data_IF_255622768351
#
_entry.id   IF_255622768351
#
_cell.length_a   1.000
_cell.length_b   1.000
_cell.length_c   1.000
_cell.angle_alpha   90.00
_cell.angle_beta   90.00
_cell.angle_gamma   90.00
#
_symmetry.space_group_name_H-M   'P 1'
#
loop_
_entity.id
_entity.type
_entity.pdbx_description
1 polymer ?
#
# COMPACT_ATOMS: atom_id res chain seq x y z
N UNK A 1 28.47 -20.49 -5.26
CA UNK A 1 27.40 -20.74 -4.36
C UNK A 1 26.15 -20.24 -4.17
N UNK A 2 25.03 -20.86 -3.72
CA UNK A 2 24.13 -19.68 -4.20
C UNK A 2 23.72 -19.07 -2.61
N UNK A 3 23.41 -17.17 -3.05
CA UNK A 3 23.40 -16.80 -1.84
C UNK A 3 21.79 -16.99 -1.19
N UNK A 4 21.88 -16.75 0.02
CA UNK A 4 20.61 -16.99 0.82
C UNK A 4 20.28 -15.60 1.14
N UNK A 5 18.87 -16.11 1.48
CA UNK A 5 17.98 -14.16 0.91
C UNK A 5 16.74 -15.12 2.33
N UNK A 6 16.64 -13.06 3.02
CA UNK A 6 15.58 -13.48 4.42
C UNK A 6 14.60 -12.34 4.00
N UNK A 7 13.75 -12.52 4.42
CA UNK A 7 12.70 -10.88 4.74
C UNK A 7 13.19 -10.63 6.21
N UNK A 8 13.40 -9.24 5.98
CA UNK A 8 14.07 -8.50 7.34
C UNK A 8 12.80 -7.42 7.65
N UNK A 9 11.47 -6.99 6.58
CA UNK A 9 10.90 -6.24 7.16
C UNK A 9 9.71 -6.13 6.65
N UNK A 10 8.41 -5.97 6.71
CA UNK A 10 7.18 -5.88 5.97
C UNK A 10 6.38 -4.65 5.85
N UNK A 11 6.04 -4.37 4.80
CA UNK A 11 5.07 -3.76 4.63
C UNK A 11 3.98 -3.56 3.66
N UNK A 12 2.09 -3.07 4.69
CA UNK A 12 1.10 -3.08 4.53
C UNK A 12 0.38 -2.27 3.82
N UNK A 13 -0.55 -1.70 2.85
CA UNK A 13 -1.81 -0.99 3.16
C UNK A 13 -2.89 -1.82 2.51
N UNK A 14 -3.43 -2.23 3.47
CA UNK A 14 -4.66 -2.91 3.03
C UNK A 14 -5.91 -3.07 3.83
N UNK A 15 -7.05 -2.90 3.68
CA UNK A 15 -8.56 -2.65 4.14
C UNK A 15 -8.53 -3.17 5.75
N UNK A 16 -7.77 -4.13 6.52
CA UNK A 16 -7.74 -4.24 7.62
C UNK A 16 -6.43 -3.02 8.21
N UNK A 17 -6.15 -1.78 7.21
CA UNK A 17 -5.23 -1.11 7.84
C UNK A 17 -4.15 -1.09 7.67
N UNK A 18 -3.01 -0.56 8.08
CA UNK A 18 -1.45 0.03 8.06
C UNK A 18 -0.58 -0.54 8.91
N UNK A 19 -1.06 -1.18 10.05
CA UNK A 19 -0.42 -2.22 11.19
C UNK A 19 -0.64 -3.27 10.94
N UNK A 20 0.80 -3.79 11.11
CA UNK A 20 1.30 -5.44 10.40
C UNK A 20 0.40 -6.34 11.80
N UNK A 21 0.63 -5.90 13.20
CA UNK A 21 -0.45 -6.42 14.12
C UNK A 21 -1.57 -6.52 13.98
N UNK A 22 -2.08 -5.13 13.57
CA UNK A 22 -3.49 -5.02 13.48
C UNK A 22 -3.83 -5.95 11.99
N UNK A 23 -3.45 -5.61 11.52
CA UNK A 23 -3.67 -6.62 9.87
C UNK A 23 -3.56 -8.06 10.48
N UNK A 24 -2.35 -8.91 10.66
CA UNK A 24 -2.20 -10.01 11.09
C UNK A 24 -3.70 -10.70 11.98
N UNK A 25 -3.31 -10.02 12.72
CA UNK A 25 -4.87 -10.13 14.14
C UNK A 25 -6.30 -10.39 13.61
N UNK A 26 -6.47 -9.45 12.65
CA UNK A 26 -7.85 -9.56 11.83
C UNK A 26 -7.72 -11.13 10.85
N UNK A 27 -6.79 -11.39 10.25
CA UNK A 27 -6.47 -12.42 8.98
C UNK A 27 -6.18 -13.64 9.92
N UNK A 28 -6.32 -13.71 11.61
CA UNK A 28 -6.01 -14.95 11.84
C UNK A 28 -7.30 -15.04 12.59
N UNK A 29 -8.34 -14.13 12.61
CA UNK A 29 -9.57 -14.21 13.57
C UNK A 29 -10.85 -14.19 13.00
N UNK A 30 -10.71 -14.21 11.41
CA UNK A 30 -11.27 -14.63 10.55
C UNK A 30 -12.13 -13.46 10.10
N UNK A 31 -12.29 -12.24 10.62
CA UNK A 31 -12.33 -10.79 10.30
C UNK A 31 -12.64 -10.11 8.80
N UNK A 32 -13.66 -10.34 8.93
CA UNK A 32 -13.96 -9.57 7.15
C UNK A 32 -13.56 -8.00 7.35
N UNK A 33 -12.86 -7.82 6.38
CA UNK A 33 -12.34 -6.24 5.77
C UNK A 33 -13.60 -5.90 4.89
N UNK A 34 -14.85 -6.77 4.22
CA UNK A 34 -15.49 -6.35 3.36
C UNK A 34 -16.47 -5.72 3.77
N UNK A 35 -16.80 -4.37 3.30
CA UNK A 35 -18.04 -3.38 3.52
C UNK A 35 -18.77 -2.38 2.12
N UNK A 36 -19.74 -1.92 2.67
CA UNK A 36 -20.31 -1.16 1.41
C UNK A 36 -19.43 -0.34 0.69
N UNK A 37 -19.35 -0.34 -0.49
CA UNK A 37 -18.12 0.64 -1.12
C UNK A 37 -18.50 2.21 -0.92
N UNK A 38 -17.79 3.09 -0.18
CA UNK A 38 -18.01 4.58 0.11
C UNK A 38 -17.38 5.47 -0.58
N UNK A 39 -16.32 4.47 -1.60
CA UNK A 39 -15.27 5.87 -2.29
C UNK A 39 -16.17 6.46 -3.34
N UNK A 40 -17.44 5.99 -4.30
CA UNK A 40 -18.03 6.29 -5.09
C UNK A 40 -19.64 5.86 -4.72
N UNK A 41 -20.66 6.43 -5.77
CA UNK A 41 -22.23 6.11 -5.97
C UNK A 41 -21.88 5.15 -6.49
N UNK A 42 -22.79 3.78 -5.73
CA UNK A 42 -22.98 2.33 -6.49
C UNK A 42 -24.03 2.18 -6.95
N UNK A 43 -25.57 3.35 -6.82
CA UNK A 43 -26.89 3.14 -6.72
C UNK A 43 -27.00 2.10 -8.38
N UNK A 44 -26.83 2.27 -9.55
CA UNK A 44 -26.96 1.38 -10.72
C UNK A 44 -25.77 0.48 -10.67
N UNK A 45 -24.75 -0.42 -10.01
CA UNK A 45 -24.08 -1.50 -9.50
C UNK A 45 -24.70 -2.48 -9.41
N UNK A 46 -24.26 -3.41 -9.87
CA UNK A 46 -25.13 -4.63 -9.16
C UNK A 46 -23.80 -5.51 -8.27
N UNK A 47 -22.75 -4.70 -8.16
CA UNK A 47 -21.98 -5.04 -6.87
C UNK A 47 -21.94 -3.75 -6.25
N UNK A 48 -22.05 -3.68 -4.81
CA UNK A 48 -21.59 -2.89 -3.99
C UNK A 48 -21.12 -2.66 -2.94
N UNK A 49 -20.38 -3.95 -2.16
CA UNK A 49 -19.32 -3.96 -1.71
C UNK A 49 -17.77 -4.12 -1.87
N UNK A 50 -16.85 -3.63 -1.22
CA UNK A 50 -15.61 -4.03 -1.37
C UNK A 50 -14.90 -3.65 -0.17
N UNK A 51 -13.47 -4.30 -0.38
CA UNK A 51 -12.52 -4.06 0.45
C UNK A 51 -11.72 -2.47 0.12
N UNK A 52 -12.45 -1.73 0.93
CA UNK A 52 -11.65 -0.53 0.89
C UNK A 52 -10.83 -0.27 1.59
N UNK A 53 -9.57 0.07 1.43
CA UNK A 53 -8.10 0.87 1.95
C UNK A 53 -8.87 2.20 3.22
N UNK A 54 -9.31 1.92 4.13
CA UNK A 54 -9.57 3.03 5.08
C UNK A 54 -9.00 4.12 5.58
N UNK A 55 -9.02 5.19 5.86
CA UNK A 55 -7.78 6.09 6.49
C UNK A 55 -6.57 6.55 6.13
N UNK A 56 -6.69 5.97 4.50
CA UNK A 56 -5.32 6.13 4.27
C UNK A 56 -5.31 7.33 3.17
N UNK A 57 -4.33 8.79 4.13
CA UNK A 57 -3.53 9.69 3.84
C UNK A 57 -2.11 9.61 2.78
N UNK A 58 -2.14 9.87 1.76
CA UNK A 58 -0.82 9.87 1.28
C UNK A 58 0.38 11.21 1.57
N UNK A 59 -0.62 12.03 2.10
CA UNK A 59 0.03 12.86 2.37
C UNK A 59 1.43 13.01 3.77
N UNK A 60 0.31 11.82 4.67
CA UNK A 60 1.58 10.85 5.87
C UNK A 60 2.82 10.03 5.18
N UNK A 61 3.14 10.57 3.79
CA UNK A 61 4.09 9.45 3.01
C UNK A 61 4.44 10.06 1.95
N UNK A 62 3.99 11.04 1.41
CA UNK A 62 5.22 12.15 0.37
C UNK A 62 4.35 13.60 0.85
N UNK A 63 4.82 14.65 -0.42
CA UNK A 63 5.03 15.80 -0.03
C UNK A 63 3.71 15.92 -1.43
N UNK A 64 3.01 16.91 -0.94
CA UNK A 64 2.09 17.30 -1.62
C UNK A 64 2.29 17.43 -3.61
N UNK A 65 3.67 17.56 -3.56
CA UNK A 65 3.29 17.60 -5.21
C UNK A 65 3.31 16.24 -6.13
N UNK A 66 3.96 15.54 -5.28
CA UNK A 66 4.01 14.03 -5.03
C UNK A 66 2.87 13.54 -5.29
N UNK A 67 1.77 13.65 -4.40
CA UNK A 67 0.35 13.01 -4.01
C UNK A 67 -0.15 13.69 -5.80
N UNK A 68 0.03 14.90 -6.12
CA UNK A 68 -0.94 15.34 -7.20
C UNK A 68 -0.47 14.52 -8.33
N UNK A 69 0.83 13.98 -8.37
CA UNK A 69 1.48 13.47 -9.68
C UNK A 69 1.32 12.18 -9.69
N UNK A 70 0.81 11.38 -8.90
CA UNK A 70 1.13 10.07 -8.50
C UNK A 70 -0.91 9.47 -8.47
N UNK A 71 -1.04 8.09 -9.19
CA UNK A 71 -1.76 7.43 -9.14
C UNK A 71 -1.80 7.01 -7.47
N UNK A 72 -3.51 6.47 -7.11
CA UNK A 72 -4.11 5.84 -5.74
C UNK A 72 -2.68 4.60 -5.74
N UNK A 73 -2.65 3.91 -6.30
CA UNK A 73 -1.65 2.86 -6.54
C UNK A 73 -0.51 2.89 -6.41
N UNK A 74 -0.08 3.80 -6.67
CA UNK A 74 1.41 3.97 -6.64
C UNK A 74 1.64 4.87 -5.40
N UNK A 75 0.73 5.62 -4.98
CA UNK A 75 0.72 6.16 -3.11
C UNK A 75 0.69 4.77 -1.90
N UNK A 76 -0.25 4.03 -2.46
CA UNK A 76 -0.22 3.21 -1.55
C UNK A 76 0.88 2.09 -1.97
N UNK A 77 1.48 1.74 -2.48
CA UNK A 77 2.70 1.06 -3.26
C UNK A 77 4.22 2.09 -2.21
N UNK A 78 4.36 3.08 -2.46
CA UNK A 78 5.13 4.03 -2.05
C UNK A 78 5.30 3.89 0.06
N UNK A 79 3.85 3.98 0.21
CA UNK A 79 3.48 3.71 1.42
C UNK A 79 4.02 3.23 2.47
N UNK A 80 3.49 1.60 1.52
CA UNK A 80 3.66 0.12 1.89
C UNK A 80 5.24 0.30 1.75
N UNK A 81 6.14 0.30 0.70
CA UNK A 81 7.79 0.44 1.21
C UNK A 81 8.39 1.17 1.84
N UNK A 82 7.47 2.57 2.61
CA UNK A 82 8.19 3.06 3.46
C UNK A 82 8.05 2.07 4.53
N UNK A 83 6.59 1.81 4.99
CA UNK A 83 6.82 1.15 6.69
C UNK A 83 7.58 -0.33 5.99
N UNK A 84 8.10 -0.97 5.47
CA UNK A 84 8.97 -2.07 5.36
C UNK A 84 10.04 -1.68 5.42
N UNK A 85 10.76 -0.91 4.81
CA UNK A 85 11.78 -0.39 5.02
C UNK A 85 11.63 0.34 6.55
N UNK A 86 11.04 0.76 7.15
CA UNK A 86 10.76 1.16 8.76
C UNK A 86 11.03 -0.18 9.66
N UNK A 87 10.09 -0.78 9.26
CA UNK A 87 10.18 -2.43 9.63
C UNK A 87 11.57 -2.80 9.79
N UNK A 88 11.85 -2.99 8.59
CA UNK A 88 13.35 -3.82 8.64
C UNK A 88 14.45 -2.86 9.39
N UNK A 89 14.26 -1.43 10.11
CA UNK A 89 15.01 -0.72 10.61
C UNK A 89 16.11 -0.26 9.58
N UNK A 90 15.49 0.04 8.18
CA UNK A 90 16.81 0.57 7.52
C UNK A 90 16.74 2.29 6.88
N UNK A 91 16.06 2.78 7.43
CA UNK A 91 16.29 4.44 7.21
C UNK A 91 16.91 5.40 7.52
N UNK A 92 17.59 4.56 8.68
CA UNK A 92 19.14 5.65 8.62
C UNK A 92 20.51 4.58 8.92
N UNK A 93 20.21 3.41 8.80
CA UNK A 93 21.59 2.56 8.90
C UNK A 93 22.24 1.87 7.34
N UNK A 94 21.49 2.70 5.98
CA UNK A 94 22.28 2.00 4.67
C UNK A 94 22.81 3.52 4.90
N UNK A 95 24.50 2.94 4.03
CA UNK A 95 25.39 4.08 4.26
C UNK A 95 24.99 4.29 2.24
N UNK A 96 25.55 5.50 1.47
CA UNK A 96 25.68 5.58 0.09
C UNK A 96 26.05 4.33 -0.22
N UNK A 97 27.38 3.74 -0.54
CA UNK A 97 27.54 2.44 -0.80
C UNK A 97 26.49 1.13 -0.85
N UNK A 98 25.77 1.39 0.74
CA UNK A 98 24.51 0.50 0.13
C UNK A 98 23.35 0.30 -0.33
N UNK A 99 23.50 1.72 -0.50
CA UNK A 99 22.21 2.12 -1.70
C UNK A 99 22.66 1.59 -3.66
N UNK A 100 23.58 1.56 -3.59
CA UNK A 100 24.16 1.05 -4.75
C UNK A 100 23.41 -0.36 -5.05
N UNK A 101 23.53 -1.15 -4.15
CA UNK A 101 22.94 -2.41 -4.31
C UNK A 101 21.83 -2.45 -3.81
N UNK A 102 20.69 -1.64 -3.43
CA UNK A 102 19.16 -1.71 -3.17
C UNK A 102 18.68 -1.55 -4.61
N UNK A 103 17.86 -2.86 -4.95
CA UNK A 103 17.18 -3.16 -6.08
C UNK A 103 15.55 -3.05 -6.02
N UNK A 104 14.91 -2.16 -6.25
CA UNK A 104 13.68 -2.33 -6.47
C UNK A 104 12.82 -2.79 -7.33
N UNK A 105 11.97 -4.02 -7.63
CA UNK A 105 10.63 -4.10 -8.52
C UNK A 105 9.13 -4.01 -7.82
N UNK A 106 8.96 -3.68 -8.48
CA UNK A 106 7.30 -3.08 -8.36
C UNK A 106 6.47 -3.64 -9.55
N UNK A 107 5.28 -4.52 -8.85
CA UNK A 107 3.98 -4.91 -10.20
C UNK A 107 3.11 -4.36 -10.24
N UNK A 108 2.05 -3.78 -10.82
CA UNK A 108 0.98 -3.50 -10.53
C UNK A 108 0.07 -4.26 -11.76
N UNK A 109 -0.99 -4.42 -11.82
CA UNK A 109 -2.12 -5.04 -12.69
C UNK A 109 -3.00 -4.53 -13.65
N UNK A 110 -3.61 -3.23 -12.89
CA UNK A 110 -4.66 -2.35 -12.92
C UNK A 110 -3.99 -1.05 -12.92
N UNK A 111 -4.44 -0.28 -13.86
CA UNK A 111 -3.97 1.50 -13.21
C UNK A 111 -5.26 2.16 -13.69
N UNK A 112 -6.19 2.36 -13.17
CA UNK A 112 -7.03 3.69 -13.76
C UNK A 112 -6.80 5.05 -13.17
N UNK A 113 -6.74 5.64 -14.52
CA UNK A 113 -6.23 6.89 -14.00
C UNK A 113 -7.34 7.59 -12.66
N UNK A 114 -6.64 8.07 -11.68
CA UNK A 114 -7.60 8.85 -10.92
C UNK A 114 -8.03 10.49 -11.57
N UNK A 115 -8.79 10.48 -12.29
CA UNK A 115 -9.54 11.67 -13.28
C UNK A 115 -10.34 11.32 -14.12
N UNK A 116 -10.48 10.08 -14.73
CA UNK A 116 -11.70 9.80 -15.43
C UNK A 116 -12.90 9.79 -14.46
N UNK A 117 -14.21 10.85 -14.64
CA UNK A 117 -15.11 10.52 -14.10
C UNK A 117 -16.39 9.81 -14.37
N UNK A 118 -15.88 8.40 -14.84
CA UNK A 118 -15.96 7.07 -15.53
C UNK A 118 -15.72 6.42 -14.14
N UNK A 119 -16.02 6.73 -12.84
CA UNK A 119 -16.35 5.51 -11.83
C UNK A 119 -16.72 4.43 -12.91
N UNK A 120 -16.60 2.89 -12.51
CA UNK A 120 -17.14 1.92 -12.83
C UNK A 120 -17.58 1.78 -11.41
#
# INVERSE_FOLDING_TARGET
>A
MKRRVVITGMGAITPYGMDLKQIWNNLINGISAIDYITSFDTKNLKVKIAGEVKDFDPNNFMEKKDVRRTARFAQMGLAAAKLAIKDAYLEKNLSDEDRDDVGVVVGSAAAVPSGSGEVI
#
